data_IF_993857753165
#
_entry.id   IF_993857753165
#
_cell.length_a   1.000
_cell.length_b   1.000
_cell.length_c   1.000
_cell.angle_alpha   90.00
_cell.angle_beta   90.00
_cell.angle_gamma   90.00
#
_symmetry.space_group_name_H-M   'P 1'
#
loop_
_entity.id
_entity.type
_entity.pdbx_description
1 polymer ?
#
# COMPACT_ATOMS: atom_id res chain seq x y z
N UNK A 1 -19.73 6.81 8.46
CA UNK A 1 -20.16 6.61 7.15
C UNK A 1 -18.79 5.22 6.85
N UNK A 2 -19.26 4.11 5.80
CA UNK A 2 -17.85 3.41 5.13
C UNK A 2 -16.45 3.83 4.77
N UNK A 3 -15.41 3.78 5.32
CA UNK A 3 -14.49 4.05 4.12
C UNK A 3 -13.94 3.58 2.50
N UNK A 4 -13.67 4.49 2.11
CA UNK A 4 -13.76 4.18 0.42
C UNK A 4 -12.40 4.51 -0.06
N UNK A 5 -11.77 3.71 -1.42
CA UNK A 5 -10.35 3.75 -1.80
C UNK A 5 -9.96 5.30 -1.74
N UNK A 6 -8.79 5.53 -2.08
CA UNK A 6 -8.09 6.61 -2.28
C UNK A 6 -6.39 6.48 -2.67
N UNK A 7 -6.06 7.17 -3.76
CA UNK A 7 -4.76 7.54 -3.99
C UNK A 7 -4.52 8.21 -3.06
N UNK A 8 -4.81 8.77 -2.06
CA UNK A 8 -3.86 10.19 -1.23
C UNK A 8 -2.97 8.67 -0.17
N UNK A 9 -1.80 9.08 -0.33
CA UNK A 9 -0.76 8.61 1.29
C UNK A 9 -0.65 9.78 1.78
N UNK A 10 -0.94 9.35 3.39
CA UNK A 10 -0.95 10.46 4.49
C UNK A 10 0.34 9.94 4.91
N UNK A 11 1.50 10.87 5.81
CA UNK A 11 2.47 10.96 6.26
C UNK A 11 2.53 10.95 7.81
N UNK A 12 3.18 10.67 8.74
CA UNK A 12 3.28 10.91 10.06
C UNK A 12 4.68 11.29 10.35
N UNK A 13 5.39 12.46 11.55
CA UNK A 13 6.88 12.86 11.73
C UNK A 13 7.24 11.09 11.92
N UNK A 14 8.51 10.55 12.09
CA UNK A 14 9.08 9.42 12.15
C UNK A 14 9.27 9.73 13.58
N UNK A 15 8.88 9.09 14.62
CA UNK A 15 8.99 9.06 16.35
C UNK A 15 10.88 8.81 16.61
N UNK A 16 11.35 8.23 15.99
CA UNK A 16 12.95 7.89 16.36
C UNK A 16 13.58 8.23 15.06
N UNK A 17 13.76 9.27 14.59
CA UNK A 17 14.39 9.80 13.18
C UNK A 17 16.05 9.89 13.67
N UNK A 18 16.29 9.57 14.85
CA UNK A 18 17.73 9.28 14.74
C UNK A 18 18.30 8.30 15.17
N UNK A 19 18.02 6.95 14.77
CA UNK A 19 18.76 5.91 14.29
C UNK A 19 17.38 4.95 13.10
N UNK A 20 18.15 4.04 12.31
CA UNK A 20 17.42 2.95 11.69
C UNK A 20 16.72 2.25 12.51
N UNK A 21 15.86 1.51 12.18
CA UNK A 21 14.99 0.75 11.63
C UNK A 21 14.25 0.45 11.21
N UNK A 22 14.10 -0.87 10.66
CA UNK A 22 13.31 -1.52 9.68
C UNK A 22 11.52 -1.44 10.27
N UNK A 23 10.51 -0.73 9.53
CA UNK A 23 9.62 -1.14 9.08
C UNK A 23 9.12 -2.27 8.21
N UNK A 24 8.39 -2.99 8.61
CA UNK A 24 7.43 -4.22 8.06
C UNK A 24 6.20 -3.77 7.72
N UNK A 25 5.65 -3.97 6.41
CA UNK A 25 4.35 -4.23 6.42
C UNK A 25 4.12 -5.59 5.43
N UNK A 26 3.20 -6.75 6.12
CA UNK A 26 2.76 -7.54 5.05
C UNK A 26 1.14 -6.58 4.30
N UNK A 27 0.65 -7.35 3.44
CA UNK A 27 -0.46 -6.74 2.82
C UNK A 27 -1.29 -7.83 2.34
N UNK A 28 -1.71 -9.31 2.84
CA UNK A 28 -1.93 -10.31 1.96
C UNK A 28 -3.25 -9.95 1.23
N UNK A 29 -3.55 -9.27 1.25
CA UNK A 29 -5.16 -8.97 0.56
C UNK A 29 -5.51 -8.12 -0.20
N UNK A 30 -4.33 -8.14 -1.20
CA UNK A 30 -3.86 -6.94 -2.87
C UNK A 30 -4.92 -7.94 -3.98
N UNK A 31 -5.62 -7.16 -4.28
CA UNK A 31 -5.70 -7.59 -5.58
C UNK A 31 -6.33 -6.39 -6.65
N UNK A 32 -6.46 -6.63 -7.67
CA UNK A 32 -6.36 -6.37 -8.65
C UNK A 32 -7.15 -7.16 -10.29
N UNK A 33 -7.01 -6.16 -11.37
CA UNK A 33 -7.70 -6.81 -12.74
C UNK A 33 -6.52 -7.09 -13.71
N UNK A 34 -6.87 -8.01 -14.21
CA UNK A 34 -5.58 -8.23 -15.21
C UNK A 34 -5.85 -7.57 -15.94
N UNK A 35 -4.99 -6.70 -16.88
CA UNK A 35 -5.52 -5.90 -17.86
C UNK A 35 -5.77 -6.61 -19.41
N UNK A 36 -5.33 -7.74 -19.67
CA UNK A 36 -5.65 -8.60 -20.48
C UNK A 36 -6.96 -8.95 -20.42
N UNK A 37 -7.38 -9.47 -19.23
CA UNK A 37 -8.39 -10.40 -19.35
C UNK A 37 -9.50 -10.21 -18.36
N UNK A 38 -9.75 -9.22 -18.04
CA UNK A 38 -10.67 -8.19 -16.83
C UNK A 38 -10.55 -9.84 -15.58
N UNK A 39 -10.52 -10.30 -15.62
CA UNK A 39 -10.17 -11.48 -14.26
C UNK A 39 -9.60 -10.67 -12.79
N UNK A 40 -9.82 -10.69 -12.17
CA UNK A 40 -9.09 -10.77 -10.42
C UNK A 40 -7.65 -11.16 -10.56
N UNK A 41 -6.77 -10.92 -9.57
CA UNK A 41 -5.57 -11.10 -10.01
C UNK A 41 -5.13 -10.50 -8.43
N UNK A 42 -4.78 -12.06 -7.16
CA UNK A 42 -4.34 -11.50 -6.26
C UNK A 42 -2.91 -12.19 -5.68
N UNK A 43 -2.59 -11.12 -5.29
CA UNK A 43 -0.83 -11.14 -4.14
C UNK A 43 -0.68 -11.00 -3.16
N UNK A 44 0.69 -11.17 -2.36
CA UNK A 44 1.01 -10.61 -0.99
C UNK A 44 1.80 -9.70 -0.95
N UNK A 45 1.32 -8.58 -1.05
CA UNK A 45 2.73 -7.75 -1.02
C UNK A 45 3.38 -7.22 0.25
N UNK A 46 4.68 -7.42 0.27
CA UNK A 46 5.51 -7.10 1.30
C UNK A 46 6.39 -5.79 1.03
N UNK A 47 6.27 -5.14 1.74
CA UNK A 47 6.85 -3.95 2.07
C UNK A 47 7.80 -3.62 2.85
N UNK A 48 8.79 -3.13 2.83
CA UNK A 48 10.40 -3.32 3.90
C UNK A 48 10.63 -1.79 3.77
N UNK A 49 10.78 -0.84 4.19
CA UNK A 49 11.77 0.40 4.52
C UNK A 49 12.00 0.76 6.28
N UNK A 50 13.31 1.54 5.63
CA UNK A 50 13.68 2.54 7.00
C UNK A 50 13.50 4.12 6.71
N UNK A 51 12.19 4.71 7.32
CA UNK A 51 11.84 6.01 7.66
C UNK A 51 13.19 6.82 7.75
N UNK A 52 13.21 8.27 6.87
CA UNK A 52 13.86 8.93 7.85
C UNK A 52 13.42 10.55 8.48
N UNK A 53 12.25 11.23 7.94
CA UNK A 53 11.98 11.84 8.59
C UNK A 53 10.40 11.52 8.72
N UNK A 54 9.61 10.84 7.62
CA UNK A 54 8.31 10.81 8.19
C UNK A 54 8.25 9.04 8.07
N UNK A 55 6.85 8.74 8.54
CA UNK A 55 6.40 7.12 8.05
C UNK A 55 4.89 7.41 7.59
N UNK A 56 4.67 6.31 6.27
CA UNK A 56 3.37 6.16 5.87
C UNK A 56 2.27 5.97 6.91
N UNK A 57 1.10 6.42 6.58
CA UNK A 57 -0.06 6.21 7.54
C UNK A 57 -0.92 4.98 6.99
N UNK A 58 -0.65 3.47 8.23
CA UNK A 58 -1.26 2.64 7.31
C UNK A 58 -2.71 2.36 7.07
N UNK A 59 -3.38 3.11 7.53
CA UNK A 59 -4.83 3.37 6.63
C UNK A 59 -5.04 4.10 5.47
N UNK A 60 -4.26 5.23 5.35
CA UNK A 60 -3.95 5.77 4.00
C UNK A 60 -3.18 4.83 3.16
N UNK A 61 -2.54 3.85 3.33
CA UNK A 61 -1.82 2.67 2.83
C UNK A 61 -2.65 2.07 2.54
N UNK A 62 -3.80 1.01 3.34
CA UNK A 62 -4.57 0.12 3.48
C UNK A 62 -5.69 1.15 2.20
N UNK A 63 -6.25 2.16 2.17
CA UNK A 63 -7.14 2.44 1.29
C UNK A 63 -6.31 2.82 -0.58
N UNK A 64 -4.85 2.98 -0.44
CA UNK A 64 -3.88 3.19 -1.26
C UNK A 64 -4.12 1.81 -2.41
N UNK A 65 -3.65 0.68 -1.62
CA UNK A 65 -4.01 -0.74 -2.14
C UNK A 65 -5.02 -1.26 -2.43
N UNK A 66 -6.20 -0.67 -1.97
CA UNK A 66 -7.54 -1.07 -2.11
C UNK A 66 -8.09 -0.69 -3.19
N UNK A 67 -7.53 0.50 -3.79
CA UNK A 67 -7.65 1.58 -4.64
C UNK A 67 -7.66 0.75 -6.45
N UNK A 68 -6.89 -0.20 -6.11
CA UNK A 68 -6.01 -0.92 -7.13
C UNK A 68 -7.29 -2.45 -7.19
N UNK A 69 -8.01 -2.29 -6.82
CA UNK A 69 -9.27 -3.46 -6.81
C UNK A 69 -9.71 -3.62 -8.10
N UNK A 70 -10.39 -2.44 -8.86
CA UNK A 70 -11.04 -1.98 -9.72
C UNK A 70 -10.23 -1.81 -10.97
N UNK A 71 -9.08 -1.59 -10.29
CA UNK A 71 -7.86 -1.23 -11.88
C UNK A 71 -6.91 -2.43 -12.54
N UNK A 72 -7.23 -2.25 -13.68
CA UNK A 72 -6.50 -2.37 -14.72
C UNK A 72 -4.83 -2.69 -14.50
N UNK A 73 -3.60 -3.65 -13.98
CA UNK A 73 -2.75 -3.10 -14.18
C UNK A 73 -2.38 -4.21 -14.20
N UNK A 74 -0.63 -4.88 -14.73
CA UNK A 74 0.17 -5.72 -14.39
C UNK A 74 1.19 -5.26 -13.75
N UNK A 75 1.08 -6.78 -12.44
CA UNK A 75 1.91 -6.76 -11.34
C UNK A 75 3.12 -6.03 -11.51
N UNK A 76 3.78 -6.13 -12.80
CA UNK A 76 5.35 -5.49 -12.56
C UNK A 76 5.61 -4.05 -13.04
N UNK A 77 4.22 -3.25 -13.37
CA UNK A 77 4.28 -2.08 -13.38
C UNK A 77 3.76 -0.95 -12.22
#
# INVERSE_FOLDING_TARGET
MPSKPNKELEVFDNPNADRDYVIRIDMPEFTCLCPKTGQPDFATLHLEYIADKACVELKSLKMYIWSFRDEGTFHEA
#
